data_IF_585041447635
#
_entry.id   IF_585041447635
#
_cell.length_a   1.000
_cell.length_b   1.000
_cell.length_c   1.000
_cell.angle_alpha   90.00
_cell.angle_beta   90.00
_cell.angle_gamma   90.00
#
_symmetry.space_group_name_H-M   'P 1'
#
loop_
_entity.id
_entity.type
_entity.pdbx_description
1 polymer ?
#
# COMPACT_ATOMS: atom_id res chain seq x y z
N UNK A 1 6.48 -2.08 -33.40
CA UNK A 1 6.71 -1.78 -32.52
C UNK A 1 6.17 -2.32 -31.58
N UNK A 2 5.95 -2.77 -30.02
CA UNK A 2 5.24 -3.14 -29.32
C UNK A 2 4.36 -2.12 -28.68
N UNK A 3 2.83 -2.08 -28.53
CA UNK A 3 2.44 -0.91 -27.44
C UNK A 3 3.17 -0.83 -26.48
N UNK A 4 2.94 0.89 -26.04
CA UNK A 4 3.62 0.46 -24.53
C UNK A 4 2.93 -0.45 -23.37
N UNK A 5 3.81 -1.17 -22.52
CA UNK A 5 2.97 -1.90 -21.73
C UNK A 5 2.38 -1.18 -20.82
N UNK A 6 1.10 -1.36 -20.63
CA UNK A 6 0.23 -0.50 -19.99
C UNK A 6 0.88 0.37 -18.38
N UNK A 7 0.58 1.29 -18.72
CA UNK A 7 1.32 2.00 -17.78
C UNK A 7 0.76 2.01 -16.32
N UNK A 8 -0.13 1.53 -16.34
CA UNK A 8 -0.98 1.72 -14.93
C UNK A 8 -2.22 0.22 -14.80
N UNK A 9 -2.79 -0.08 -13.67
CA UNK A 9 -3.62 -1.42 -13.63
C UNK A 9 -4.81 -0.67 -13.00
N UNK A 10 -5.34 0.55 -13.50
CA UNK A 10 -6.86 1.03 -13.16
C UNK A 10 -7.96 0.18 -13.40
N UNK A 11 -7.60 -0.34 -14.29
CA UNK A 11 -8.92 -1.13 -14.93
C UNK A 11 -8.66 -2.20 -13.71
N UNK A 12 -7.92 -2.97 -13.46
CA UNK A 12 -7.86 -4.25 -12.47
C UNK A 12 -8.35 -3.86 -11.30
N UNK A 13 -7.67 -2.69 -10.75
CA UNK A 13 -8.05 -1.86 -9.83
C UNK A 13 -9.50 -1.95 -9.51
N UNK A 14 -10.64 -1.20 -10.42
CA UNK A 14 -11.80 -0.86 -10.22
C UNK A 14 -12.35 -2.43 -10.23
N UNK A 15 -12.17 -3.21 -10.83
CA UNK A 15 -12.35 -4.78 -10.82
C UNK A 15 -12.14 -4.96 -9.40
N UNK A 16 -11.14 -5.52 -8.92
CA UNK A 16 -10.70 -5.79 -7.90
C UNK A 16 -11.87 -4.74 -6.58
N UNK A 17 -11.89 -3.87 -6.68
CA UNK A 17 -12.60 -2.85 -5.52
C UNK A 17 -14.11 -3.03 -5.61
N UNK A 18 -14.75 -3.86 -7.10
CA UNK A 18 -15.71 -4.07 -7.14
C UNK A 18 -16.60 -2.65 -7.98
N UNK A 19 -15.71 -1.74 -8.16
CA UNK A 19 -15.99 -0.22 -8.46
C UNK A 19 -16.47 -0.13 -10.15
N UNK A 20 -17.29 0.71 -10.74
CA UNK A 20 -17.13 1.27 -11.99
C UNK A 20 -16.94 2.33 -12.41
N UNK A 21 -16.46 2.37 -13.81
CA UNK A 21 -15.94 3.77 -14.50
C UNK A 21 -16.75 5.10 -14.17
N UNK A 22 -17.66 4.54 -14.09
CA UNK A 22 -19.07 5.62 -13.82
C UNK A 22 -19.41 6.37 -12.61
N UNK A 23 -18.73 5.07 -11.89
CA UNK A 23 -18.76 5.72 -10.08
C UNK A 23 -17.25 6.90 -9.77
N UNK A 24 -15.90 6.86 -10.68
CA UNK A 24 -15.28 7.46 -10.76
C UNK A 24 -15.71 9.15 -11.48
N UNK A 25 -16.59 8.89 -12.49
CA UNK A 25 -16.79 10.12 -13.05
C UNK A 25 -18.02 10.89 -12.35
N UNK A 26 -18.78 9.95 -11.17
CA UNK A 26 -19.36 10.82 -10.46
C UNK A 26 -18.87 11.50 -9.32
N UNK A 27 -18.10 10.34 -8.88
CA UNK A 27 -17.42 10.95 -7.12
C UNK A 27 -16.20 12.12 -7.75
N UNK A 28 -15.27 11.86 -8.62
CA UNK A 28 -14.34 13.10 -8.81
C UNK A 28 -14.92 13.74 -10.04
N UNK A 29 -15.80 14.18 -10.65
CA UNK A 29 -16.64 14.87 -11.71
C UNK A 29 -16.13 14.72 -12.84
N UNK A 30 -15.16 13.87 -13.01
CA UNK A 30 -14.49 13.40 -14.54
C UNK A 30 -15.76 13.38 -15.65
N UNK A 31 -14.75 14.27 -16.59
CA UNK A 31 -16.25 13.90 -17.85
C UNK A 31 -15.80 12.10 -18.72
N UNK A 32 -17.19 11.47 -19.05
CA UNK A 32 -16.77 10.38 -19.17
C UNK A 32 -15.76 9.52 -20.32
N UNK A 33 -15.63 10.47 -20.98
CA UNK A 33 -14.52 10.62 -22.07
C UNK A 33 -13.34 10.23 -21.62
N UNK A 34 -12.40 11.66 -20.73
CA UNK A 34 -11.39 11.34 -19.56
C UNK A 34 -11.28 10.28 -18.98
N UNK A 35 -12.61 9.56 -18.16
CA UNK A 35 -12.20 8.37 -16.96
C UNK A 35 -12.55 7.20 -18.81
N UNK A 36 -12.72 7.02 -19.86
CA UNK A 36 -12.59 6.05 -20.99
C UNK A 36 -11.42 6.09 -21.43
N UNK A 37 -10.89 7.15 -21.44
CA UNK A 37 -9.57 6.99 -22.33
C UNK A 37 -8.32 6.79 -21.26
N UNK A 38 -8.65 7.10 -19.73
CA UNK A 38 -7.51 7.04 -18.90
C UNK A 38 -7.84 5.53 -18.38
N UNK A 39 -8.84 4.75 -18.53
CA UNK A 39 -9.05 3.21 -17.86
C UNK A 39 -8.99 2.52 -18.89
N UNK A 40 -8.63 2.96 -20.54
CA UNK A 40 -8.20 2.05 -21.33
C UNK A 40 -6.44 2.38 -21.59
N UNK A 41 -5.77 3.10 -21.10
CA UNK A 41 -4.65 3.51 -21.26
C UNK A 41 -4.50 4.31 -22.90
N UNK A 42 -5.38 4.34 -23.45
CA UNK A 42 -5.41 5.61 -24.22
C UNK A 42 -4.55 6.70 -24.11
N UNK A 43 -5.25 7.47 -23.25
CA UNK A 43 -4.61 8.61 -22.71
C UNK A 43 -3.41 8.42 -21.57
N UNK A 44 -1.62 8.87 -21.59
CA UNK A 44 -1.28 8.67 -20.36
C UNK A 44 -1.67 9.54 -19.38
N UNK A 45 -1.51 8.91 -18.59
CA UNK A 45 -2.12 9.75 -17.02
C UNK A 45 -0.75 10.73 -16.91
N UNK A 46 -1.31 11.65 -15.88
CA UNK A 46 -0.38 12.66 -14.84
C UNK A 46 -0.15 12.15 -14.13
N UNK A 47 0.60 12.95 -13.29
CA UNK A 47 0.93 12.92 -11.51
C UNK A 47 -0.06 12.74 -10.89
N UNK A 48 -0.98 14.32 -11.24
CA UNK A 48 -2.01 14.36 -10.73
C UNK A 48 -3.54 13.02 -10.98
N UNK A 49 -3.55 12.65 -11.97
CA UNK A 49 -4.37 11.44 -12.19
C UNK A 49 -4.28 10.21 -11.09
N UNK A 50 -2.97 10.51 -10.82
CA UNK A 50 -2.40 9.22 -10.45
C UNK A 50 -2.97 9.25 -8.60
N UNK A 51 -2.10 10.70 -8.75
CA UNK A 51 -2.99 11.05 -6.84
C UNK A 51 -4.42 10.90 -6.94
N UNK A 52 -5.16 11.68 -7.47
CA UNK A 52 -6.59 11.92 -7.66
C UNK A 52 -7.19 10.84 -7.42
N UNK A 53 -6.76 9.37 -7.98
CA UNK A 53 -7.37 7.99 -8.20
C UNK A 53 -6.60 7.49 -6.93
N UNK A 54 -5.72 6.98 -6.70
CA UNK A 54 -4.98 6.98 -5.49
C UNK A 54 -5.84 7.25 -4.21
N UNK A 55 -6.27 8.34 -4.15
CA UNK A 55 -6.83 8.98 -2.73
C UNK A 55 -8.22 8.31 -2.91
N UNK A 56 -8.93 8.64 -4.14
CA UNK A 56 -10.28 8.11 -4.28
C UNK A 56 -10.56 6.30 -3.80
N UNK A 57 -9.57 5.96 -4.19
CA UNK A 57 -9.40 4.42 -3.93
C UNK A 57 -8.55 3.45 -2.64
N UNK A 58 -7.99 4.85 -2.06
CA UNK A 58 -7.50 4.58 -0.89
C UNK A 58 -6.27 3.80 -1.08
N UNK A 59 -5.95 4.02 -2.35
CA UNK A 59 -4.47 3.37 -2.78
C UNK A 59 -2.85 4.29 -2.35
N UNK A 60 -2.12 3.68 -2.47
CA UNK A 60 -0.70 4.65 -2.58
C UNK A 60 -0.94 4.75 -4.15
N UNK A 61 -0.06 5.95 -4.59
CA UNK A 61 0.33 6.42 -6.04
C UNK A 61 0.94 5.14 -6.67
N UNK A 62 1.92 4.34 -6.06
CA UNK A 62 2.73 3.32 -6.93
C UNK A 62 2.11 2.08 -6.95
N UNK A 63 0.89 1.85 -5.97
CA UNK A 63 0.03 0.64 -6.08
C UNK A 63 -0.78 0.45 -7.24
N UNK A 64 -0.99 1.85 -8.00
CA UNK A 64 -1.93 1.95 -9.02
C UNK A 64 -1.03 1.57 -10.07
N UNK A 65 0.46 1.97 -10.03
CA UNK A 65 1.18 1.00 -11.43
C UNK A 65 1.62 -0.07 -10.99
N UNK A 66 1.45 -1.09 -10.42
CA UNK A 66 0.99 -2.61 -10.56
C UNK A 66 -0.08 -3.00 -10.29
N UNK A 67 0.13 -4.43 -10.67
CA UNK A 67 -1.31 -5.55 -10.47
C UNK A 67 -1.66 -5.11 -9.06
N UNK A 68 -2.95 -5.46 -9.00
CA UNK A 68 -3.65 -5.37 -7.14
C UNK A 68 -3.32 -6.32 -6.64
N UNK A 69 -2.67 -7.72 -7.46
CA UNK A 69 -2.18 -8.76 -6.70
C UNK A 69 -0.75 -8.75 -5.98
N UNK A 70 -0.33 -7.92 -6.73
CA UNK A 70 1.24 -7.76 -6.22
C UNK A 70 1.18 -6.94 -4.78
N UNK A 71 0.63 -5.58 -5.05
CA UNK A 71 0.09 -4.51 -4.19
C UNK A 71 -0.40 -5.19 -3.09
N UNK A 72 -1.66 -6.19 -3.02
CA UNK A 72 -1.80 -6.98 -1.92
C UNK A 72 -1.23 -7.82 -1.28
N UNK A 73 -0.12 -8.48 -2.37
CA UNK A 73 1.01 -9.36 -1.37
C UNK A 73 1.87 -8.24 -0.87
N UNK A 74 2.12 -7.37 -1.26
CA UNK A 74 3.32 -6.50 -0.37
C UNK A 74 2.89 -5.79 0.30
N UNK A 75 1.39 -5.79 0.97
CA UNK A 75 0.56 -4.73 2.09
C UNK A 75 0.59 -6.42 3.24
N UNK A 76 0.50 -7.74 3.03
CA UNK A 76 0.32 -8.62 3.73
C UNK A 76 1.61 -8.61 3.94
N UNK A 77 2.99 -8.66 3.51
CA UNK A 77 4.32 -8.88 3.67
C UNK A 77 4.73 -7.94 5.15
N UNK A 78 4.04 -6.36 4.54
CA UNK A 78 4.80 -5.18 5.44
C UNK A 78 4.04 -5.35 6.80
N UNK A 79 3.05 -5.61 6.55
CA UNK A 79 1.95 -6.16 8.08
C UNK A 79 2.49 -7.23 8.85
N UNK A 80 2.89 -8.27 8.59
CA UNK A 80 3.67 -9.21 8.88
C UNK A 80 4.68 -9.13 9.72
N UNK A 81 5.56 -8.22 8.77
CA UNK A 81 6.71 -7.65 9.18
C UNK A 81 6.88 -6.79 10.38
N UNK A 82 5.72 -5.56 10.03
CA UNK A 82 5.74 -4.85 11.48
C UNK A 82 5.35 -5.39 12.29
N UNK A 83 4.50 -6.57 12.95
CA UNK A 83 3.78 -7.25 13.53
C UNK A 83 4.92 -7.75 14.66
N UNK A 84 5.84 -8.64 13.54
CA UNK A 84 7.17 -9.48 14.16
C UNK A 84 7.78 -8.49 15.20
N UNK A 85 7.95 -7.20 14.25
CA UNK A 85 9.07 -6.29 14.97
C UNK A 85 8.40 -5.62 16.08
N UNK A 86 7.37 -5.57 16.14
CA UNK A 86 6.79 -5.27 17.53
C UNK A 86 6.72 -6.13 18.50
N UNK A 87 6.34 -7.63 18.35
CA UNK A 87 6.44 -9.01 19.41
C UNK A 87 8.01 -8.73 19.46
N UNK A 88 8.75 -8.33 19.15
CA UNK A 88 10.43 -8.54 19.35
C UNK A 88 10.83 -7.62 20.73
N UNK A 89 10.58 -6.14 20.38
CA UNK A 89 10.40 -5.72 20.97
C UNK A 89 9.82 -5.51 22.65
N UNK A 90 8.31 -6.30 22.64
CA UNK A 90 7.82 -6.45 24.09
C UNK A 90 8.87 -7.32 24.96
N UNK A 91 9.59 -8.54 23.95
CA UNK A 91 10.12 -9.46 24.73
C UNK A 91 10.86 -8.75 25.21
N UNK A 92 11.68 -8.05 24.62
CA UNK A 92 13.52 -7.41 25.35
C UNK A 92 13.01 -6.29 26.46
N UNK A 93 12.11 -5.88 26.96
CA UNK A 93 11.80 -4.91 28.17
C UNK A 93 11.77 -6.08 29.66
N UNK A 94 11.39 -7.09 29.25
CA UNK A 94 11.18 -7.94 30.46
C UNK A 94 12.57 -8.65 31.25
N UNK A 95 13.41 -8.34 30.39
CA UNK A 95 15.25 -9.20 31.00
C UNK A 95 15.98 -8.42 31.25
N UNK A 96 16.01 -6.59 31.67
CA UNK A 96 16.28 -5.70 32.24
C UNK A 96 16.26 -5.50 33.45
N UNK A 97 15.42 -5.84 34.26
CA UNK A 97 15.29 -5.44 35.78
C UNK A 97 15.38 -6.88 36.55
N UNK A 98 16.71 -7.08 36.56
CA UNK A 98 17.01 -8.21 38.03
C UNK A 98 18.33 -8.51 38.06
N UNK A 99 19.16 -7.76 37.84
CA UNK A 99 20.68 -7.71 38.14
C UNK A 99 21.24 -6.27 38.88
N UNK A 100 20.87 -6.74 40.24
CA UNK A 100 21.46 -5.01 41.15
C UNK A 100 21.03 -5.93 42.85
N UNK A 101 21.78 -7.24 42.96
CA UNK A 101 22.08 -7.18 44.34
C UNK A 101 23.70 -7.51 44.86
N UNK A 102 24.17 -6.45 45.55
CA UNK A 102 26.02 -6.63 45.75
C UNK A 102 26.13 -8.04 46.61
N UNK A 103 26.65 -9.08 46.39
CA UNK A 103 27.24 -10.06 46.77
C UNK A 103 27.92 -9.18 47.98
N UNK A 104 27.62 -9.13 49.41
CA UNK A 104 28.28 -9.34 50.65
C UNK A 104 29.36 -10.91 51.16
N UNK A 105 30.79 -11.00 50.37
CA UNK A 105 31.09 -11.73 50.93
C UNK A 105 32.07 -11.38 52.21
N UNK A 106 31.55 -11.85 53.13
CA UNK A 106 31.52 -12.31 54.88
C UNK A 106 32.80 -13.78 54.87
N UNK A 107 33.85 -12.97 55.44
CA UNK A 107 34.85 -13.88 55.64
C UNK A 107 35.01 -15.23 56.04
N UNK A 108 36.24 -15.63 55.60
CA UNK A 108 37.46 -16.45 56.89
C UNK A 108 38.79 -16.23 57.02
#
# INVERSE_FOLDING_TARGET
>A
MAAPIHDWYLKQWLRTLGKRQADIARDLEWNKARVSLTASGKQPYTRDDINEIADYLNLRPYELLMHPEDAMRMRRLRDEMMRLAHETDETGEDSRDKSEAPQKVSSA
#
